data_IF_268933363799
#
_entry.id   IF_268933363799
#
_cell.length_a   1.000
_cell.length_b   1.000
_cell.length_c   1.000
_cell.angle_alpha   90.00
_cell.angle_beta   90.00
_cell.angle_gamma   90.00
#
_symmetry.space_group_name_H-M   'P 1'
#
loop_
_entity.id
_entity.type
_entity.pdbx_description
1 polymer ?
#
# COMPACT_ATOMS: atom_id res chain seq x y z
N UNK A 1 -14.16 4.29 15.44
CA UNK A 1 -14.27 2.96 15.24
C UNK A 1 -14.49 2.52 13.91
N UNK A 2 -13.44 1.61 13.28
CA UNK A 2 -13.00 1.17 12.00
C UNK A 2 -13.68 -0.24 11.77
N UNK A 3 -14.13 -0.70 10.56
CA UNK A 3 -14.34 -1.80 10.73
C UNK A 3 -13.46 -3.18 11.19
N UNK A 4 -12.14 -3.06 10.32
CA UNK A 4 -11.49 -3.92 10.91
C UNK A 4 -11.51 -4.08 12.26
N UNK A 5 -11.66 -2.62 13.13
CA UNK A 5 -11.87 -2.75 14.26
C UNK A 5 -13.06 -3.90 15.04
N UNK A 6 -13.85 -3.49 14.51
CA UNK A 6 -15.63 -4.24 14.49
C UNK A 6 -15.19 -5.59 14.12
N UNK A 7 -14.19 -6.08 13.02
CA UNK A 7 -14.14 -7.54 12.73
C UNK A 7 -12.62 -8.30 12.88
N UNK A 8 -12.01 -7.52 14.19
CA UNK A 8 -11.02 -8.13 14.33
C UNK A 8 -10.73 -9.44 14.95
N UNK A 9 -11.82 -9.97 15.45
CA UNK A 9 -11.80 -11.49 15.45
C UNK A 9 -11.78 -12.60 14.15
N UNK A 10 -12.00 -11.81 13.11
CA UNK A 10 -11.81 -12.37 11.79
C UNK A 10 -10.78 -12.27 11.43
N UNK A 11 -10.32 -10.93 11.75
CA UNK A 11 -8.27 -11.07 10.86
C UNK A 11 -7.34 -12.20 11.36
N UNK A 12 -7.03 -13.00 10.37
CA UNK A 12 -5.76 -13.67 10.82
C UNK A 12 -4.21 -12.79 10.58
N UNK A 13 -4.17 -11.94 11.70
CA UNK A 13 -2.56 -11.69 12.01
C UNK A 13 -1.36 -12.41 12.54
N UNK A 14 -1.37 -13.40 12.03
CA UNK A 14 -0.51 -14.44 12.48
C UNK A 14 0.73 -14.31 11.65
N UNK A 15 0.48 -14.16 10.75
CA UNK A 15 1.67 -13.76 9.06
C UNK A 15 0.45 -12.03 8.71
N UNK A 16 1.57 -11.25 8.58
CA UNK A 16 1.27 -10.08 7.44
C UNK A 16 2.02 -9.87 6.31
N UNK A 17 1.06 -9.03 5.27
CA UNK A 17 1.94 -9.34 3.90
C UNK A 17 2.00 -7.85 3.68
N UNK A 18 3.52 -6.88 4.05
CA UNK A 18 3.34 -5.39 3.86
C UNK A 18 4.02 -5.16 1.98
N UNK A 19 2.69 -5.74 0.93
CA UNK A 19 3.22 -6.34 0.19
C UNK A 19 3.38 -4.62 -0.99
N UNK A 20 4.36 -3.70 -0.92
CA UNK A 20 4.26 -2.67 -2.13
C UNK A 20 3.90 -2.71 -3.42
N UNK A 21 2.82 -2.34 -3.89
CA UNK A 21 2.67 -2.77 -5.67
C UNK A 21 2.79 -1.18 -6.45
N UNK A 22 3.16 -1.28 -7.37
CA UNK A 22 2.97 -0.83 -8.36
C UNK A 22 2.14 -0.59 -9.64
N UNK A 23 1.22 0.68 -9.77
CA UNK A 23 0.18 0.81 -10.37
C UNK A 23 0.43 1.51 -11.51
N UNK A 24 -0.14 1.15 -12.88
CA UNK A 24 -0.03 2.11 -13.53
C UNK A 24 -1.16 3.26 -13.30
N UNK A 25 -0.86 4.33 -14.12
CA UNK A 25 -1.18 5.77 -13.73
C UNK A 25 -1.69 6.62 -15.02
N UNK A 26 -3.07 6.77 -15.35
CA UNK A 26 -3.15 7.56 -16.57
C UNK A 26 -3.58 9.09 -16.24
N UNK A 27 -4.01 10.28 -17.02
CA UNK A 27 -3.41 11.74 -17.12
C UNK A 27 -3.83 12.49 -16.27
N UNK A 28 -3.69 11.88 -14.55
CA UNK A 28 -3.63 12.69 -13.02
C UNK A 28 -3.68 12.11 -12.17
N UNK A 29 -3.42 12.74 -10.75
CA UNK A 29 -3.28 12.14 -9.75
C UNK A 29 -1.67 12.96 -8.71
N UNK A 30 -2.06 13.14 -7.49
CA UNK A 30 -0.31 14.03 -7.21
C UNK A 30 0.62 13.08 -6.82
N UNK A 31 0.84 12.07 -7.17
CA UNK A 31 1.82 10.97 -6.28
C UNK A 31 2.39 9.99 -7.80
N UNK A 32 2.54 10.44 -8.60
CA UNK A 32 3.06 9.75 -10.21
C UNK A 32 4.54 10.21 -10.48
N UNK A 33 4.98 9.23 -11.08
CA UNK A 33 6.49 9.64 -11.70
C UNK A 33 6.53 8.46 -12.89
N UNK A 34 7.42 8.43 -13.84
CA UNK A 34 7.73 7.63 -14.57
C UNK A 34 8.76 6.17 -14.18
N UNK A 35 8.06 5.42 -14.30
CA UNK A 35 9.20 4.12 -13.94
C UNK A 35 9.50 3.32 -15.35
N UNK A 36 10.82 3.21 -15.36
CA UNK A 36 11.54 2.76 -16.33
C UNK A 36 11.27 0.94 -16.86
N UNK A 37 11.47 0.48 -15.97
CA UNK A 37 11.02 -1.07 -15.90
C UNK A 37 9.58 -1.18 -17.04
N UNK A 38 8.35 -0.58 -16.36
CA UNK A 38 7.14 -0.51 -16.98
C UNK A 38 6.69 0.24 -17.97
N UNK A 39 7.79 1.06 -18.35
CA UNK A 39 7.76 2.32 -19.51
C UNK A 39 6.43 3.23 -19.39
N UNK A 40 6.26 3.33 -18.42
CA UNK A 40 4.89 4.13 -17.55
C UNK A 40 4.91 4.96 -16.78
N UNK A 41 4.36 6.20 -16.88
CA UNK A 41 3.64 6.88 -15.29
C UNK A 41 2.90 5.87 -14.69
N UNK A 42 3.35 5.73 -13.29
CA UNK A 42 2.42 4.88 -12.07
C UNK A 42 3.36 5.43 -11.03
N UNK A 43 2.46 4.70 -10.25
CA UNK A 43 2.15 5.50 -8.74
C UNK A 43 2.57 4.03 -7.58
N UNK A 44 2.98 4.07 -6.53
CA UNK A 44 3.23 3.19 -5.87
C UNK A 44 2.68 3.22 -4.75
N UNK A 45 1.68 1.63 -3.68
CA UNK A 45 0.72 1.83 -2.57
C UNK A 45 1.38 1.06 -2.09
N UNK A 46 1.48 1.42 -0.61
CA UNK A 46 1.43 -0.46 0.25
C UNK A 46 0.36 -0.82 1.10
N UNK A 47 -0.07 -1.52 0.42
CA UNK A 47 -1.18 -2.63 0.62
C UNK A 47 -0.76 -4.18 1.43
N UNK A 48 -1.12 -3.99 2.56
CA UNK A 48 -0.74 -4.89 3.85
C UNK A 48 -2.12 -5.60 3.82
N UNK A 49 -1.97 -6.86 3.61
CA UNK A 49 -2.84 -8.18 3.57
C UNK A 49 -2.47 -9.32 4.74
N UNK A 50 -3.41 -9.67 5.31
CA UNK A 50 -3.20 -10.96 6.52
C UNK A 50 -3.22 -12.02 5.94
N UNK A 51 -3.17 -13.12 6.21
CA UNK A 51 -2.89 -14.79 5.81
C UNK A 51 -3.84 -14.94 4.76
N UNK A 52 -5.13 -14.31 4.58
CA UNK A 52 -6.07 -14.70 3.58
C UNK A 52 -5.98 -13.60 2.37
N UNK A 53 -4.74 -13.22 2.35
CA UNK A 53 -4.41 -11.98 1.09
C UNK A 53 -5.17 -10.55 0.45
N UNK A 54 -6.53 -10.36 1.08
CA UNK A 54 -7.33 -9.25 0.37
C UNK A 54 -6.44 -8.40 1.69
N UNK A 55 -6.16 -7.02 0.39
CA UNK A 55 -5.57 -5.75 1.31
C UNK A 55 -6.80 -4.99 2.69
N UNK A 56 -6.25 -4.91 3.59
CA UNK A 56 -6.52 -4.44 4.85
C UNK A 56 -6.77 -3.03 5.17
N UNK A 57 -5.52 -2.46 4.42
CA UNK A 57 -5.84 -0.85 4.37
C UNK A 57 -4.37 -0.30 3.17
N UNK A 58 -4.96 0.32 2.89
CA UNK A 58 -4.13 1.64 1.82
C UNK A 58 -2.94 2.80 2.24
N UNK A 59 -1.99 2.56 2.24
CA UNK A 59 -1.54 3.85 2.54
C UNK A 59 -1.12 4.99 1.79
N UNK A 60 -0.78 6.15 2.33
CA UNK A 60 -0.52 6.86 0.95
C UNK A 60 -0.13 7.18 -0.17
N UNK A 61 -0.45 7.08 -1.66
CA UNK A 61 0.65 7.22 -2.59
C UNK A 61 1.55 7.49 -2.75
N UNK A 62 2.41 7.10 -3.59
CA UNK A 62 3.82 7.66 -3.76
C UNK A 62 4.08 7.36 -5.11
N UNK A 63 5.18 8.17 -5.24
CA UNK A 63 5.53 8.32 -7.01
C UNK A 63 6.77 7.37 -7.58
N UNK A 64 5.92 6.17 -9.01
CA UNK A 64 5.96 5.23 -9.29
C UNK A 64 7.53 5.14 -9.52
N UNK A 65 8.57 6.19 -9.53
CA UNK A 65 9.95 6.29 -9.90
C UNK A 65 10.65 5.14 -8.99
N UNK A 66 9.98 5.15 -7.72
CA UNK A 66 10.78 4.57 -6.66
C UNK A 66 10.85 2.61 -7.01
N UNK A 67 11.54 2.05 -5.95
CA UNK A 67 10.87 0.73 -5.69
C UNK A 67 10.09 0.45 -5.24
N UNK A 68 9.04 -0.79 -4.49
CA UNK A 68 8.12 -1.17 -4.30
C UNK A 68 7.70 -1.12 -2.66
N UNK A 69 9.07 -1.32 -2.15
CA UNK A 69 9.78 -0.92 -0.76
C UNK A 69 10.00 -0.02 0.14
N UNK A 70 9.94 1.20 -1.16
CA UNK A 70 10.78 2.53 -0.78
C UNK A 70 9.26 3.10 0.25
N UNK A 71 10.27 4.02 1.12
CA UNK A 71 9.80 4.05 2.61
C UNK A 71 8.66 3.91 2.92
N UNK A 72 8.74 2.26 3.25
CA UNK A 72 8.21 1.34 3.70
C UNK A 72 7.62 1.45 5.38
N UNK A 73 8.66 1.98 6.18
CA UNK A 73 8.50 1.68 7.38
C UNK A 73 7.82 3.01 7.70
N UNK A 74 7.89 4.35 7.18
CA UNK A 74 7.28 5.35 7.17
C UNK A 74 5.39 5.49 6.36
N UNK A 75 5.73 4.46 5.44
CA UNK A 75 4.16 4.37 5.13
C UNK A 75 3.19 2.91 6.11
N UNK A 76 4.00 2.70 6.34
CA UNK A 76 3.16 1.39 7.32
C UNK A 76 3.09 2.22 8.84
N UNK A 77 4.24 2.87 9.08
CA UNK A 77 3.98 3.75 10.53
C UNK A 77 2.47 4.63 9.94
N UNK A 78 2.49 5.45 9.00
CA UNK A 78 0.74 5.81 8.63
C UNK A 78 0.03 5.33 8.64
N UNK A 79 0.05 3.82 8.17
CA UNK A 79 -1.05 3.05 8.60
C UNK A 79 -1.42 1.98 10.02
N UNK A 80 -0.44 2.51 11.03
CA UNK A 80 -0.46 2.11 12.23
C UNK A 80 -0.87 2.82 12.87
N UNK A 81 -0.91 4.34 12.60
CA UNK A 81 -1.49 5.47 13.00
C UNK A 81 -3.18 5.28 12.86
N UNK A 82 -3.43 5.13 11.88
CA UNK A 82 -5.09 4.89 11.58
C UNK A 82 -6.06 4.55 12.51
N UNK A 83 -5.32 3.41 13.42
CA UNK A 83 -5.89 2.67 14.28
C UNK A 83 -6.32 3.06 15.12
#
# INVERSE_FOLDING_TARGET
>A
MTLLHLHKARLDLSSIQPGGRCARTHNGGAAIDHQGRKAARTTNLLLPADKTGPPLACASPQAGNHHNLFATETSFGELCALV
#
